data_IF_044902529051
#
_entry.id   IF_044902529051
#
_cell.length_a   1.000
_cell.length_b   1.000
_cell.length_c   1.000
_cell.angle_alpha   90.00
_cell.angle_beta   90.00
_cell.angle_gamma   90.00
#
_symmetry.space_group_name_H-M   'P 1'
#
loop_
_entity.id
_entity.type
_entity.pdbx_description
1 polymer ?
#
# COMPACT_ATOMS: atom_id res chain seq x y z
N UNK A 1 12.69 11.63 21.34
CA UNK A 1 11.67 11.54 20.43
C UNK A 1 11.33 9.50 20.50
N UNK A 2 10.40 9.94 20.88
CA UNK A 2 9.63 8.08 20.22
C UNK A 2 9.94 7.94 19.13
N UNK A 3 9.82 6.60 19.11
CA UNK A 3 10.33 5.94 18.14
C UNK A 3 9.02 5.63 16.98
N UNK A 4 9.16 5.07 16.05
CA UNK A 4 8.00 4.51 14.77
C UNK A 4 6.98 3.60 15.97
N UNK A 5 5.86 4.13 16.20
CA UNK A 5 4.92 3.00 16.82
C UNK A 5 4.03 2.44 15.85
N UNK A 6 4.50 0.44 15.50
CA UNK A 6 3.67 -0.36 14.69
C UNK A 6 2.56 -0.66 14.56
N UNK A 7 2.26 -0.38 16.14
CA UNK A 7 0.48 -0.49 15.92
C UNK A 7 -0.44 0.50 15.73
N UNK A 8 0.38 1.88 15.39
CA UNK A 8 -0.56 3.11 15.03
C UNK A 8 0.03 3.36 13.35
N UNK A 9 1.62 3.55 12.93
CA UNK A 9 1.47 3.49 11.24
C UNK A 9 1.02 1.77 10.98
N UNK A 10 1.09 1.14 11.19
CA UNK A 10 0.70 -0.20 10.44
C UNK A 10 -0.60 -0.31 9.65
N UNK A 11 -1.51 -0.13 10.83
CA UNK A 11 -3.22 0.29 10.73
C UNK A 11 -3.09 0.78 9.51
N UNK A 12 -2.96 2.23 9.60
CA UNK A 12 -2.69 3.14 9.03
C UNK A 12 -2.20 2.87 7.43
N UNK A 13 -1.02 2.20 7.51
CA UNK A 13 -0.95 1.31 6.42
C UNK A 13 -1.63 0.55 5.23
N UNK A 14 -2.29 -0.30 6.19
CA UNK A 14 -3.11 -1.36 5.40
C UNK A 14 -4.27 -0.86 5.11
N UNK A 15 -4.65 0.22 6.15
CA UNK A 15 -6.22 0.93 5.56
C UNK A 15 -6.01 1.91 4.25
N UNK A 16 -5.07 2.35 3.87
CA UNK A 16 -4.90 3.08 2.62
C UNK A 16 -4.16 2.22 2.01
N UNK A 17 -3.64 0.58 1.79
CA UNK A 17 -3.51 -0.11 0.46
C UNK A 17 -4.67 -0.52 0.48
N UNK A 18 -5.83 -1.72 1.10
CA UNK A 18 -6.67 -1.76 0.59
C UNK A 18 -7.71 -0.71 0.11
N UNK A 19 -7.80 0.57 1.01
CA UNK A 19 -8.62 1.81 0.03
C UNK A 19 -8.39 1.81 -1.27
N UNK A 20 -7.24 1.80 -1.90
CA UNK A 20 -6.26 2.12 -2.97
C UNK A 20 -7.21 1.64 -3.93
N UNK A 21 -6.62 0.27 -3.39
CA UNK A 21 -7.24 -1.02 -4.08
C UNK A 21 -8.52 -1.09 -4.76
N UNK A 22 -9.37 -0.79 -3.84
CA UNK A 22 -11.05 -0.76 -3.97
C UNK A 22 -11.79 0.35 -4.86
N UNK A 23 -10.37 1.39 -5.18
CA UNK A 23 -10.52 2.09 -6.16
C UNK A 23 -9.89 1.88 -7.55
N UNK A 24 -9.23 0.49 -7.55
CA UNK A 24 -8.59 0.54 -8.67
C UNK A 24 -9.33 -0.30 -9.60
N UNK A 25 -8.75 -0.33 -11.05
CA UNK A 25 -9.31 -1.21 -12.29
C UNK A 25 -10.42 -0.42 -13.19
N UNK A 26 -10.80 0.44 -12.54
CA UNK A 26 -12.22 1.68 -13.35
C UNK A 26 -11.60 2.51 -14.20
N UNK A 27 -10.21 2.54 -15.09
CA UNK A 27 -10.25 2.92 -16.01
C UNK A 27 -10.38 2.65 -17.58
N UNK A 28 -11.25 3.64 -18.16
CA UNK A 28 -11.98 3.34 -19.21
C UNK A 28 -10.88 3.08 -20.99
N UNK A 29 -9.79 4.05 -20.53
CA UNK A 29 -8.92 3.99 -21.91
C UNK A 29 -7.53 3.26 -21.45
N UNK A 30 -7.02 2.36 -22.39
CA UNK A 30 -5.50 1.28 -22.13
C UNK A 30 -4.40 2.26 -21.39
N UNK A 31 -4.31 3.13 -22.09
CA UNK A 31 -3.31 4.64 -21.60
C UNK A 31 -4.07 5.17 -20.17
N UNK A 32 -4.43 5.33 -19.68
CA UNK A 32 -5.19 5.70 -18.72
C UNK A 32 -4.77 3.96 -17.82
N UNK A 33 -5.48 2.94 -17.77
CA UNK A 33 -4.94 2.01 -16.87
C UNK A 33 -3.74 0.98 -17.05
N UNK A 34 -2.28 1.80 -17.82
CA UNK A 34 -0.62 1.77 -18.07
C UNK A 34 -0.37 2.72 -16.77
N UNK A 35 -0.96 3.85 -16.88
CA UNK A 35 -0.34 5.08 -15.97
C UNK A 35 -0.63 4.45 -14.87
N UNK A 36 -2.20 4.04 -14.29
CA UNK A 36 -2.58 3.53 -12.87
C UNK A 36 -1.62 2.16 -12.58
N UNK A 37 -1.44 1.37 -13.15
CA UNK A 37 -0.51 -0.36 -13.08
C UNK A 37 1.11 0.63 -13.12
N UNK A 38 1.45 1.43 -13.49
CA UNK A 38 2.88 1.86 -13.58
C UNK A 38 3.30 2.71 -11.83
N UNK A 39 1.59 3.69 -11.57
CA UNK A 39 1.69 4.06 -9.93
C UNK A 39 2.21 2.96 -9.61
N UNK A 40 1.06 2.10 -9.45
CA UNK A 40 1.18 1.17 -8.44
C UNK A 40 2.57 0.24 -8.01
N UNK A 41 2.94 0.25 -9.32
CA UNK A 41 4.35 -1.02 -9.33
C UNK A 41 5.42 -0.18 -8.90
N UNK A 42 5.10 1.63 -9.10
CA UNK A 42 6.26 2.00 -8.38
C UNK A 42 6.10 2.75 -6.92
N UNK A 43 4.88 3.05 -6.45
CA UNK A 43 4.47 3.44 -5.18
C UNK A 43 4.97 2.06 -4.29
N UNK A 44 4.66 0.96 -4.73
CA UNK A 44 4.92 -0.65 -3.82
C UNK A 44 6.36 -0.82 -3.90
N UNK A 45 7.18 -0.75 -4.83
CA UNK A 45 8.73 -0.30 -5.10
C UNK A 45 9.19 0.47 -4.08
N UNK A 46 8.59 1.81 -4.15
CA UNK A 46 9.18 2.88 -3.43
C UNK A 46 9.22 2.51 -2.01
N UNK A 47 7.87 2.05 -1.16
CA UNK A 47 7.61 1.25 0.41
C UNK A 47 9.05 0.51 0.50
N UNK A 48 9.11 -0.34 0.00
CA UNK A 48 10.52 -0.87 0.21
C UNK A 48 11.77 -0.21 1.09
N UNK A 49 11.63 0.79 0.50
CA UNK A 49 12.79 1.83 0.68
C UNK A 49 12.90 2.26 2.43
N UNK A 50 11.20 3.33 2.18
CA UNK A 50 10.90 3.73 3.80
C UNK A 50 10.19 3.39 4.47
N UNK A 51 9.85 2.18 4.74
CA UNK A 51 9.37 1.18 5.83
C UNK A 51 9.79 1.50 7.13
N UNK A 52 9.00 1.95 8.06
CA UNK A 52 9.76 2.53 9.21
C UNK A 52 9.89 1.83 10.41
N UNK A 53 10.23 0.21 10.04
CA UNK A 53 9.92 -0.69 10.93
C UNK A 53 11.71 -1.83 10.01
N UNK A 54 12.58 -1.93 10.12
CA UNK A 54 13.82 -3.01 9.60
C UNK A 54 12.92 -4.34 9.69
N UNK A 55 12.14 -5.02 10.86
CA UNK A 55 12.05 -6.43 10.39
C UNK A 55 10.98 -6.23 9.79
N UNK A 56 9.91 -5.35 9.55
CA UNK A 56 9.02 -4.96 8.72
C UNK A 56 9.22 -5.02 7.27
N UNK A 57 10.55 -4.18 7.29
CA UNK A 57 11.05 -3.99 5.70
C UNK A 57 11.36 -5.24 5.36
N UNK A 58 12.24 -6.40 6.09
CA UNK A 58 12.83 -7.17 5.72
C UNK A 58 11.72 -8.08 5.20
N UNK A 59 10.78 -8.18 6.08
CA UNK A 59 9.54 -9.39 5.74
C UNK A 59 8.93 -8.39 4.26
N UNK A 60 8.59 -7.78 4.16
CA UNK A 60 8.06 -6.88 3.08
C UNK A 60 8.95 -7.32 1.33
N UNK A 61 10.17 -7.49 1.52
CA UNK A 61 10.69 -7.32 0.91
C UNK A 61 10.68 -9.06 0.28
N UNK A 62 10.77 -9.91 1.26
CA UNK A 62 11.22 -11.18 1.08
C UNK A 62 9.72 -11.50 0.77
N UNK A 63 8.60 -11.12 0.86
CA UNK A 63 7.14 -11.00 0.17
C UNK A 63 7.18 -10.86 -0.93
N UNK A 64 7.74 -9.76 -1.29
CA UNK A 64 7.35 -9.24 -2.90
C UNK A 64 8.71 -10.14 -3.49
N UNK A 65 9.01 -10.48 -2.98
CA UNK A 65 10.59 -11.56 -4.29
C UNK A 65 10.00 -12.68 -4.15
N UNK A 66 9.44 -13.39 -3.62
CA UNK A 66 8.23 -14.36 -3.69
C UNK A 66 7.18 -14.70 -4.61
N UNK A 67 6.63 -13.39 -4.09
CA UNK A 67 5.04 -13.10 -4.71
C UNK A 67 4.64 -11.84 -5.86
N UNK A 68 4.87 -12.19 -7.05
CA UNK A 68 4.89 -10.92 -8.05
C UNK A 68 3.66 -10.83 -8.36
N UNK A 69 4.07 -9.47 -8.90
CA UNK A 69 2.43 -8.47 -8.88
C UNK A 69 2.60 -9.33 -10.93
N UNK A 70 3.46 -9.66 -11.12
CA UNK A 70 2.95 -8.94 -12.84
C UNK A 70 2.10 -9.72 -13.75
N UNK A 71 1.37 -11.43 -13.25
CA UNK A 71 0.15 -12.11 -13.15
C UNK A 71 -0.51 -11.05 -13.16
N UNK A 72 -0.81 -10.16 -11.73
CA UNK A 72 -2.13 -9.34 -11.76
C UNK A 72 -2.00 -8.13 -12.47
N UNK A 73 -0.44 -7.48 -12.92
CA UNK A 73 -0.61 -6.62 -14.01
C UNK A 73 -1.05 -6.75 -15.39
N UNK A 74 -1.01 -7.97 -15.56
CA UNK A 74 -1.38 -8.87 -17.07
C UNK A 74 -2.60 -8.37 -17.09
N UNK A 75 -3.82 -9.02 -16.29
CA UNK A 75 -5.09 -9.28 -16.57
C UNK A 75 -5.40 -7.38 -17.28
N UNK A 76 -7.08 -7.01 -17.06
CA UNK A 76 -7.22 -5.44 -17.37
C UNK A 76 -8.41 -5.60 -17.33
N UNK A 77 -8.76 -4.18 -17.02
CA UNK A 77 -9.88 -3.12 -16.69
C UNK A 77 -10.39 -4.12 -15.44
N UNK A 78 -11.60 -4.19 -15.01
CA UNK A 78 -11.54 -4.80 -13.63
C UNK A 78 -11.44 -5.86 -13.45
N UNK A 79 -10.48 -6.56 -13.75
CA UNK A 79 -9.96 -8.21 -13.49
C UNK A 79 -8.71 -7.75 -12.81
N UNK A 80 -8.22 -6.66 -13.16
CA UNK A 80 -6.89 -6.40 -12.60
C UNK A 80 -6.81 -6.07 -11.17
N UNK A 81 -7.80 -4.89 -11.00
CA UNK A 81 -8.48 -4.45 -10.07
C UNK A 81 -8.24 -5.68 -8.50
N UNK A 82 -9.42 -5.95 -8.80
CA UNK A 82 -9.54 -7.62 -8.43
C UNK A 82 -9.01 -8.26 -7.96
N UNK A 83 -7.80 -8.98 -9.08
CA UNK A 83 -6.66 -9.50 -8.40
C UNK A 83 -5.74 -8.88 -7.66
N UNK A 84 -5.74 -7.05 -7.62
CA UNK A 84 -4.79 -6.44 -6.86
C UNK A 84 -5.21 -6.36 -5.36
N UNK A 85 -6.69 -6.26 -5.09
CA UNK A 85 -7.30 -6.42 -3.82
C UNK A 85 -7.23 -7.94 -3.31
N UNK A 86 -7.26 -9.03 -4.20
CA UNK A 86 -6.84 -10.46 -3.82
C UNK A 86 -5.63 -10.46 -3.17
N UNK A 87 -4.66 -10.00 -3.87
CA UNK A 87 -2.74 -10.11 -3.79
C UNK A 87 -2.73 -9.14 -2.37
N UNK A 88 -2.99 -8.04 -2.29
CA UNK A 88 -3.16 -7.10 -1.29
C UNK A 88 -3.50 -7.80 0.16
N UNK A 89 -4.78 -8.37 -0.05
CA UNK A 89 -5.63 -9.64 1.50
C UNK A 89 -4.66 -10.42 1.39
N UNK A 90 -4.27 -11.25 0.75
CA UNK A 90 -2.90 -12.51 0.63
C UNK A 90 -2.00 -11.98 1.58
N UNK A 91 -1.34 -11.02 0.88
CA UNK A 91 -0.56 -10.14 1.36
C UNK A 91 -0.08 -9.61 2.86
N UNK A 92 -1.68 -9.06 3.35
CA UNK A 92 -2.07 -8.61 4.64
C UNK A 92 -2.12 -9.72 5.25
N UNK A 93 -2.51 -11.14 5.08
CA UNK A 93 -2.63 -12.30 5.80
C UNK A 93 -1.63 -12.99 5.78
N UNK A 94 -0.76 -13.02 5.07
CA UNK A 94 0.97 -13.87 5.48
C UNK A 94 1.45 -13.25 6.33
N UNK A 95 1.52 -11.71 6.42
CA UNK A 95 2.39 -10.61 7.45
C UNK A 95 1.76 -10.81 8.57
N UNK A 96 0.08 -11.37 9.26
CA UNK A 96 -0.47 -11.34 10.16
C UNK A 96 -0.29 -13.14 10.72
N UNK A 97 0.27 -13.75 10.08
CA UNK A 97 0.60 -15.37 10.31
C UNK A 97 1.63 -15.32 10.81
N UNK A 98 2.55 -14.80 9.97
CA UNK A 98 4.07 -14.72 10.08
C UNK A 98 4.67 -13.63 11.68
N UNK A 99 3.69 -12.81 11.71
CA UNK A 99 3.56 -12.23 13.38
C UNK A 99 2.95 -13.41 14.06
N UNK A 100 2.23 -14.27 14.25
CA UNK A 100 1.15 -15.60 15.11
C UNK A 100 -0.34 -14.40 15.26
N UNK A 101 -0.43 -13.59 14.42
CA UNK A 101 -1.79 -12.84 14.90
C UNK A 101 -2.68 -13.73 13.88
N UNK A 102 -4.12 -13.83 14.25
CA UNK A 102 -5.35 -14.11 13.34
C UNK A 102 -5.20 -13.63 12.42
N UNK A 103 -6.21 -14.49 11.10
CA UNK A 103 -6.26 -13.50 10.10
C UNK A 103 -7.08 -12.36 10.18
N UNK A 104 -7.01 -11.33 8.86
CA UNK A 104 -7.84 -10.35 8.63
C UNK A 104 -9.50 -11.16 8.26
N UNK A 105 -10.54 -10.61 8.52
CA UNK A 105 -11.64 -10.67 8.04
C UNK A 105 -11.56 -11.52 6.37
N UNK A 106 -12.74 -12.22 5.94
CA UNK A 106 -12.85 -12.90 4.69
C UNK A 106 -12.63 -12.01 3.79
N UNK A 107 -12.22 -12.16 2.36
CA UNK A 107 -11.50 -11.61 1.31
C UNK A 107 -13.47 -10.88 1.03
N UNK A 108 -14.34 -11.64 0.71
CA UNK A 108 -15.53 -10.71 0.27
C UNK A 108 -16.12 -9.77 1.11
N UNK A 109 -15.42 -9.31 2.62
CA UNK A 109 -15.75 -8.36 3.15
C UNK A 109 -14.68 -7.31 3.19
N UNK A 110 -14.14 -7.13 2.24
CA UNK A 110 -13.29 -6.03 1.98
C UNK A 110 -13.44 -4.46 1.64
N UNK A 111 -14.78 -4.90 0.58
CA UNK A 111 -15.54 -4.12 0.68
C UNK A 111 -16.59 -2.92 1.31
N UNK A 112 -16.94 -4.05 2.19
CA UNK A 112 -17.50 -3.36 3.16
C UNK A 112 -16.82 -2.17 4.75
N UNK A 113 -15.73 -2.89 4.37
CA UNK A 113 -14.63 -2.39 5.69
C UNK A 113 -13.89 -1.26 4.93
N UNK A 114 -13.34 -1.80 3.75
CA UNK A 114 -12.26 -0.57 3.09
C UNK A 114 -12.66 -0.08 1.67
N UNK A 115 -14.52 -0.33 1.47
CA UNK A 115 -14.87 0.71 0.69
C UNK A 115 -14.37 2.26 0.67
N UNK A 116 -15.26 3.17 0.24
CA UNK A 116 -15.23 4.71 -0.37
C UNK A 116 -14.78 5.40 1.09
N UNK A 117 -13.98 6.33 1.15
CA UNK A 117 -13.89 6.92 2.63
C UNK A 117 -13.71 8.17 2.49
N UNK A 118 -13.91 9.04 3.49
CA UNK A 118 -14.17 10.64 2.82
C UNK A 118 -12.48 11.07 2.87
N UNK A 119 -12.33 11.87 2.11
CA UNK A 119 -11.12 12.46 1.02
C UNK A 119 -10.01 12.58 2.95
N UNK A 120 -10.43 13.17 4.32
CA UNK A 120 -9.83 13.65 5.11
C UNK A 120 -9.39 12.52 5.89
N UNK A 121 -10.36 11.17 6.11
CA UNK A 121 -9.64 10.07 6.47
C UNK A 121 -8.48 9.54 5.32
N UNK A 122 -8.90 9.55 4.66
CA UNK A 122 -6.99 8.98 3.62
C UNK A 122 -5.81 10.32 3.90
N UNK A 123 -5.99 11.29 4.29
CA UNK A 123 -5.35 12.55 4.46
C UNK A 123 -4.50 12.16 6.25
N UNK A 124 -6.02 11.95 6.80
CA UNK A 124 -5.09 11.33 7.84
C UNK A 124 -4.45 10.22 7.94
N UNK A 125 -4.57 9.22 7.21
CA UNK A 125 -3.30 7.74 7.12
C UNK A 125 -2.25 8.23 6.86
N UNK A 126 -2.40 9.02 5.66
CA UNK A 126 -1.23 9.73 4.88
C UNK A 126 0.01 10.27 5.39
N UNK A 127 -0.56 11.03 6.70
CA UNK A 127 -0.27 12.25 7.57
C UNK A 127 0.50 11.15 8.81
N UNK A 128 0.32 10.11 9.45
CA UNK A 128 0.60 8.98 10.00
C UNK A 128 1.83 8.23 9.87
N UNK A 129 1.45 7.73 8.44
CA UNK A 129 2.34 7.03 7.68
C UNK A 129 3.61 7.95 7.53
N UNK A 130 3.55 9.42 6.81
CA UNK A 130 4.57 9.68 6.95
C UNK A 130 5.62 10.29 7.62
N UNK A 131 4.70 10.75 8.86
CA UNK A 131 5.10 11.36 9.93
C UNK A 131 6.33 9.87 11.15
N UNK A 132 5.61 8.65 10.54
CA UNK A 132 6.37 7.69 11.45
C UNK A 132 7.64 7.31 10.75
N UNK A 133 7.79 7.62 8.83
CA UNK A 133 8.63 7.57 8.33
C UNK A 133 9.86 8.38 8.72
N UNK A 134 9.38 9.64 8.73
CA UNK A 134 10.51 10.91 9.66
C UNK A 134 11.12 10.31 10.87
N UNK A 135 10.61 9.86 12.08
CA UNK A 135 10.52 9.19 12.71
C UNK A 135 11.97 8.35 12.89
N UNK A 136 11.71 7.51 11.45
CA UNK A 136 12.46 6.46 11.37
C UNK A 136 14.21 6.86 10.68
N UNK A 137 13.59 8.55 10.49
CA UNK A 137 15.28 8.52 9.90
C UNK A 137 16.18 8.87 11.16
N UNK A 138 15.78 9.16 12.34
CA UNK A 138 16.54 8.94 13.28
C UNK A 138 17.70 7.74 13.49
N UNK A 139 16.65 6.57 12.93
CA UNK A 139 17.52 5.18 12.85
C UNK A 139 17.95 4.75 12.30
N UNK A 140 18.16 5.76 10.81
CA UNK A 140 19.15 5.69 10.21
C UNK A 140 18.73 4.30 9.19
N UNK A 141 16.85 4.07 9.23
CA UNK A 141 16.73 2.97 8.17
C UNK A 141 15.88 3.43 6.87
N UNK A 142 16.19 4.93 6.72
CA UNK A 142 15.71 5.20 5.39
C UNK A 142 16.56 6.70 5.10
N UNK A 143 16.12 7.45 4.07
CA UNK A 143 17.16 8.61 3.81
C UNK A 143 15.49 9.61 3.67
N UNK A 144 15.76 10.59 3.55
CA UNK A 144 14.81 11.80 3.53
C UNK A 144 14.04 11.85 2.13
N UNK A 145 14.97 11.31 1.01
CA UNK A 145 14.69 11.27 0.00
C UNK A 145 13.85 10.11 -0.90
N UNK A 146 14.10 9.46 0.15
CA UNK A 146 13.13 8.06 0.21
C UNK A 146 11.54 7.75 0.57
N UNK A 147 11.33 9.37 1.26
CA UNK A 147 10.29 9.49 1.82
C UNK A 147 9.39 10.52 1.20
N UNK A 148 10.57 11.54 0.37
CA UNK A 148 10.13 12.52 -0.50
C UNK A 148 9.52 11.31 -1.81
N UNK A 149 10.20 10.64 -2.40
CA UNK A 149 10.03 9.62 -3.29
C UNK A 149 8.04 8.89 -3.18
N UNK A 150 8.40 8.11 -2.09
CA UNK A 150 7.02 7.68 -1.63
C UNK A 150 5.89 8.30 -1.79
N UNK A 151 6.10 9.20 -0.68
CA UNK A 151 4.99 10.76 -1.12
C UNK A 151 4.13 10.96 -2.10
N UNK A 152 5.45 11.66 -2.98
CA UNK A 152 4.85 11.80 -4.29
C UNK A 152 4.86 11.02 -5.36
N UNK A 153 4.97 9.41 -5.20
CA UNK A 153 4.45 8.07 -5.79
C UNK A 153 2.84 8.16 -5.24
N UNK A 154 2.56 8.27 -3.77
CA UNK A 154 1.23 8.13 -3.58
C UNK A 154 0.49 9.08 -3.98
N UNK A 155 1.10 10.28 -3.89
CA UNK A 155 -0.27 11.16 -4.24
C UNK A 155 -0.49 11.47 -5.53
N UNK A 156 0.44 10.94 -6.48
CA UNK A 156 0.24 10.49 -7.95
C UNK A 156 -0.88 9.63 -8.11
N UNK A 157 -0.39 8.55 -8.03
CA UNK A 157 -1.51 7.30 -7.49
C UNK A 157 -2.81 7.43 -6.95
N UNK A 158 -2.92 8.59 -5.66
CA UNK A 158 -4.06 8.57 -5.55
C UNK A 158 -4.95 9.63 -6.30
N UNK A 159 -4.36 10.11 -7.13
CA UNK A 159 -5.09 11.57 -7.98
C UNK A 159 -5.30 10.85 -9.25
N UNK A 160 -5.05 9.69 -9.48
CA UNK A 160 -4.87 8.86 -10.69
C UNK A 160 -5.76 8.09 -10.72
N UNK A 161 -6.38 7.65 -9.25
CA UNK A 161 -6.90 6.95 -8.95
C UNK A 161 -8.71 7.58 -8.56
N UNK A 162 -8.64 8.74 -8.38
CA UNK A 162 -9.47 9.35 -7.89
C UNK A 162 -9.80 10.48 -9.45
N UNK A 163 -9.67 10.37 -10.02
CA UNK A 163 -9.85 10.77 -11.56
C UNK A 163 -10.55 10.04 -12.69
N UNK A 164 -11.28 9.95 -12.99
CA UNK A 164 -11.96 8.78 -14.04
C UNK A 164 -11.27 9.12 -15.30
#
# INVERSE_FOLDING_TARGET
MEGPVTTVWGPALWNLFHHLAELTGNKTTDTKEADEKRLWRSYLHSLRACIPCARCKNHYIEYLNGHSLEPVFRLKRMEWGKALRTWLWTFHNHVRLASKQDLIFPEETLTSVYGPVPKAQVATWKTIISEHMRRAMFLRLHTRDDILRYVRLLEELYICLTVL
#
